data_IF_942206804019
#
_entry.id   IF_942206804019
#
_cell.length_a   1.000
_cell.length_b   1.000
_cell.length_c   1.000
_cell.angle_alpha   90.00
_cell.angle_beta   90.00
_cell.angle_gamma   90.00
#
_symmetry.space_group_name_H-M   'P 1'
#
loop_
_entity.id
_entity.type
_entity.pdbx_description
1 polymer ?
#
# COMPACT_ATOMS: atom_id res chain seq x y z
N UNK A 1 16.03 -1.97 -5.04
CA UNK A 1 16.17 -1.77 -6.42
C UNK A 1 16.34 -3.88 -6.35
N UNK A 2 17.19 -4.48 -6.17
CA UNK A 2 17.85 -5.66 -6.66
C UNK A 2 16.73 -7.12 -6.05
N UNK A 3 15.93 -6.45 -5.11
CA UNK A 3 13.91 -7.47 -5.01
C UNK A 3 13.89 -7.21 -5.70
N UNK A 4 13.41 -6.41 -6.50
CA UNK A 4 12.15 -5.77 -7.28
C UNK A 4 12.93 -6.61 -8.46
N UNK A 5 14.55 -6.19 -9.05
CA UNK A 5 14.93 -6.81 -10.46
C UNK A 5 14.50 -8.26 -10.44
N UNK A 6 14.63 -9.09 -8.96
CA UNK A 6 15.26 -10.84 -9.23
C UNK A 6 13.77 -11.10 -9.18
N UNK A 7 12.49 -10.43 -8.80
CA UNK A 7 11.32 -10.71 -8.91
C UNK A 7 10.44 -10.60 -9.62
N UNK A 8 10.97 -9.32 -10.48
CA UNK A 8 9.74 -9.12 -11.66
C UNK A 8 10.66 -8.78 -12.99
N UNK A 9 10.09 -8.32 -13.96
CA UNK A 9 10.83 -7.67 -15.47
C UNK A 9 11.23 -6.21 -15.30
N UNK A 10 10.93 -5.65 -14.05
CA UNK A 10 11.22 -4.28 -13.61
C UNK A 10 12.88 -4.10 -13.37
N UNK A 11 13.17 -3.23 -13.90
CA UNK A 11 14.97 -2.78 -14.02
C UNK A 11 14.99 -1.57 -13.69
N UNK A 12 15.38 -1.17 -13.15
CA UNK A 12 16.16 0.00 -12.67
C UNK A 12 17.83 0.72 -13.25
N UNK A 13 17.81 1.82 -13.73
CA UNK A 13 19.10 2.23 -14.28
C UNK A 13 19.31 3.33 -13.96
N UNK A 14 20.85 4.71 -13.94
CA UNK A 14 20.71 5.54 -13.59
C UNK A 14 20.28 6.60 -14.90
N UNK A 15 19.43 7.27 -14.44
CA UNK A 15 18.95 8.43 -16.01
C UNK A 15 20.13 8.94 -16.30
N UNK A 16 19.46 9.24 -17.41
CA UNK A 16 20.80 9.84 -18.53
C UNK A 16 19.68 11.55 -18.57
N UNK A 17 20.45 12.42 -18.90
CA UNK A 17 20.61 13.66 -19.19
C UNK A 17 19.66 13.91 -20.45
N UNK A 18 19.16 13.53 -20.96
CA UNK A 18 18.37 13.13 -22.02
C UNK A 18 16.86 12.85 -21.77
N UNK A 19 16.57 12.04 -20.46
CA UNK A 19 15.56 11.06 -19.89
C UNK A 19 14.53 11.96 -19.19
N UNK A 20 13.67 12.73 -20.03
CA UNK A 20 12.32 13.61 -19.20
C UNK A 20 11.93 12.85 -18.62
N UNK A 21 11.22 11.90 -18.25
CA UNK A 21 10.40 11.07 -17.63
C UNK A 21 11.04 10.11 -16.47
N UNK A 22 11.28 10.18 -15.64
CA UNK A 22 12.60 9.37 -14.43
C UNK A 22 11.74 9.64 -13.35
N UNK A 23 11.94 8.41 -12.06
CA UNK A 23 11.69 8.96 -10.94
C UNK A 23 12.83 9.48 -9.74
N UNK A 24 12.95 9.93 -9.34
CA UNK A 24 13.50 11.19 -8.49
C UNK A 24 13.24 10.40 -7.04
N UNK A 25 14.37 10.08 -6.62
CA UNK A 25 14.43 9.00 -4.82
C UNK A 25 14.86 10.60 -3.54
N UNK A 26 14.20 11.27 -3.23
CA UNK A 26 14.65 11.93 -2.26
C UNK A 26 14.63 11.89 -0.97
N UNK A 27 15.91 11.54 0.00
CA UNK A 27 15.61 11.62 1.40
C UNK A 27 16.37 13.09 2.41
N UNK A 28 15.03 13.41 3.38
CA UNK A 28 15.15 14.44 3.81
C UNK A 28 15.50 14.47 4.74
N UNK A 29 16.52 15.15 5.71
CA UNK A 29 17.18 14.71 6.81
C UNK A 29 16.41 15.44 7.89
N UNK A 30 15.14 14.76 8.10
CA UNK A 30 14.16 15.18 9.44
C UNK A 30 13.23 14.06 9.06
N UNK A 31 13.04 13.39 8.05
CA UNK A 31 11.47 12.31 7.53
C UNK A 31 11.43 11.25 7.90
N UNK A 32 12.64 10.54 8.51
CA UNK A 32 12.64 9.13 8.87
C UNK A 32 13.73 8.49 8.13
N UNK A 33 14.05 7.22 8.61
CA UNK A 33 14.83 6.70 8.26
C UNK A 33 14.33 5.67 6.98
N UNK A 34 14.86 5.71 5.31
CA UNK A 34 14.40 5.01 4.54
C UNK A 34 14.44 2.83 5.04
N UNK A 35 13.44 2.46 5.49
CA UNK A 35 13.26 1.19 5.90
C UNK A 35 12.94 0.13 4.17
N UNK A 36 13.38 -0.59 4.12
CA UNK A 36 13.03 -1.66 2.41
C UNK A 36 11.96 -1.77 2.10
N UNK A 37 11.17 -2.06 3.16
CA UNK A 37 9.82 -2.37 2.43
C UNK A 37 9.14 -0.94 2.62
N UNK A 38 9.31 -0.08 2.73
CA UNK A 38 8.44 1.44 2.53
C UNK A 38 8.70 1.64 1.93
N UNK A 39 10.58 1.57 0.82
CA UNK A 39 10.86 1.86 0.06
C UNK A 39 10.21 1.39 -1.34
N UNK A 40 10.26 0.20 -1.25
CA UNK A 40 9.28 -1.66 -2.17
C UNK A 40 7.86 -0.44 -1.76
N UNK A 41 7.27 -0.50 -1.22
CA UNK A 41 5.74 0.02 -0.82
C UNK A 41 5.91 1.69 -1.96
N UNK A 42 6.69 2.25 -1.84
CA UNK A 42 6.65 4.00 -2.95
C UNK A 42 6.89 3.72 -4.03
N UNK A 43 7.83 2.57 -4.73
CA UNK A 43 8.12 2.26 -5.91
C UNK A 43 6.90 1.41 -6.46
N UNK A 44 5.67 0.59 -5.70
CA UNK A 44 4.96 0.50 -5.90
C UNK A 44 3.95 1.08 -6.66
N UNK A 45 3.60 2.03 -5.41
CA UNK A 45 3.07 3.47 -5.67
C UNK A 45 2.81 4.02 -7.33
N UNK A 46 4.34 3.71 -7.50
CA UNK A 46 5.22 4.59 -8.95
C UNK A 46 4.36 3.88 -10.01
N UNK A 47 4.77 2.84 -10.01
CA UNK A 47 4.71 1.59 -10.72
C UNK A 47 2.80 1.40 -10.74
N UNK A 48 2.18 2.30 -10.47
CA UNK A 48 0.61 2.48 -10.66
C UNK A 48 -0.56 1.50 -9.53
N UNK A 49 0.59 0.68 -8.63
CA UNK A 49 -0.33 0.35 -7.31
C UNK A 49 -0.67 0.91 -6.38
N UNK A 50 -2.45 0.52 -6.42
CA UNK A 50 -3.18 1.17 -5.13
C UNK A 50 -2.73 0.45 -4.17
N UNK A 51 -3.39 0.91 -3.03
CA UNK A 51 -3.53 -0.12 -2.06
C UNK A 51 -4.53 -1.46 -1.59
N UNK A 52 -4.11 -2.39 -1.49
CA UNK A 52 -4.61 -3.49 -1.45
C UNK A 52 -6.30 -3.37 -0.28
N UNK A 53 -6.10 -2.67 0.71
CA UNK A 53 -7.46 -2.73 1.26
C UNK A 53 -8.05 -1.37 0.49
N UNK A 54 -7.84 -1.02 -0.67
CA UNK A 54 -8.92 0.00 -1.71
C UNK A 54 -9.46 -0.86 -2.64
N UNK A 55 -8.68 -2.18 -2.68
CA UNK A 55 -9.52 -2.90 -3.49
C UNK A 55 -11.19 -2.62 -3.73
N UNK A 56 -12.04 -2.92 -5.51
CA UNK A 56 -13.29 -3.59 -5.41
C UNK A 56 -14.12 -4.38 -4.30
N UNK A 57 -13.94 -5.38 -4.42
CA UNK A 57 -13.78 -6.78 -3.66
C UNK A 57 -12.79 -6.72 -2.39
N UNK A 58 -12.79 -5.67 -1.70
CA UNK A 58 -11.87 -5.55 -0.35
C UNK A 58 -13.30 -5.61 0.64
N UNK A 59 -13.95 -5.45 0.50
CA UNK A 59 -14.98 -5.65 1.71
C UNK A 59 -15.48 -7.18 1.54
N UNK A 60 -15.37 -8.14 0.68
CA UNK A 60 -15.28 -9.92 1.17
C UNK A 60 -14.43 -9.71 1.95
N UNK A 61 -13.51 -9.10 2.32
CA UNK A 61 -12.07 -9.61 2.65
C UNK A 61 -11.80 -9.04 4.35
N UNK A 62 -12.23 -7.65 4.48
CA UNK A 62 -11.75 -6.98 5.35
C UNK A 62 -13.10 -5.97 5.62
N UNK A 63 -13.20 -5.41 7.05
CA UNK A 63 -14.12 -4.68 7.25
C UNK A 63 -13.57 -3.11 7.95
N UNK A 64 -14.08 -2.16 7.33
CA UNK A 64 -13.22 -1.03 7.17
C UNK A 64 -14.48 0.01 8.55
N UNK A 65 -13.69 -0.03 9.77
CA UNK A 65 -14.69 1.04 11.04
C UNK A 65 -14.58 1.79 10.52
N UNK A 66 -15.26 2.93 9.60
CA UNK A 66 -15.40 4.26 9.48
C UNK A 66 -15.29 5.26 10.76
N UNK A 67 -15.96 4.54 11.64
CA UNK A 67 -16.35 5.80 12.77
C UNK A 67 -14.45 5.54 13.91
N UNK A 68 -13.51 4.55 13.62
CA UNK A 68 -12.61 4.74 13.99
C UNK A 68 -11.37 5.83 13.69
N UNK A 69 -11.80 5.70 11.88
CA UNK A 69 -10.76 6.61 11.49
C UNK A 69 -10.80 7.90 11.96
N UNK A 70 -9.67 8.66 12.11
CA UNK A 70 -9.07 9.84 12.24
C UNK A 70 -9.53 10.54 10.96
N UNK A 71 -9.99 12.09 12.00
CA UNK A 71 -10.56 13.02 11.26
C UNK A 71 -10.05 13.29 10.32
N UNK A 72 -10.26 13.85 8.74
CA UNK A 72 -9.53 14.01 7.88
C UNK A 72 -9.21 12.75 6.81
N UNK A 73 -8.71 11.51 7.33
CA UNK A 73 -8.22 10.21 6.94
C UNK A 73 -9.14 9.82 5.58
N UNK A 74 -10.64 9.48 6.22
CA UNK A 74 -11.28 8.77 5.59
C UNK A 74 -11.18 8.39 4.06
N UNK A 75 -10.86 9.64 3.30
CA UNK A 75 -10.59 9.61 1.47
C UNK A 75 -9.45 8.07 1.60
N UNK A 76 -8.51 8.32 2.75
CA UNK A 76 -7.41 7.30 2.43
C UNK A 76 -8.08 5.76 3.02
N UNK A 77 -9.40 5.45 2.48
CA UNK A 77 -9.99 4.29 2.77
C UNK A 77 -11.28 4.03 2.00
N UNK A 78 -11.11 4.70 0.89
CA UNK A 78 -12.27 4.86 -0.58
C UNK A 78 -11.82 3.53 -1.00
N UNK A 79 -12.92 3.18 -1.81
CA UNK A 79 -12.53 1.86 -2.62
C UNK A 79 -11.84 2.56 -4.02
N UNK A 80 -11.18 2.02 -4.68
CA UNK A 80 -11.05 2.93 -6.29
C UNK A 80 -12.02 2.11 -6.66
N UNK A 81 -12.73 3.37 -7.90
CA UNK A 81 -13.36 2.71 -9.01
C UNK A 81 -12.79 2.43 -10.26
N UNK A 82 -13.54 1.38 -11.16
CA UNK A 82 -12.84 1.41 -12.76
C UNK A 82 -12.57 2.82 -13.58
N UNK A 83 -11.20 2.26 -14.19
CA UNK A 83 -10.66 1.25 -13.99
C UNK A 83 -9.46 0.94 -13.04
N UNK A 84 -9.00 1.71 -12.30
CA UNK A 84 -8.37 1.56 -11.25
C UNK A 84 -8.16 0.29 -10.65
N UNK A 85 -9.56 0.16 -10.70
CA UNK A 85 -9.63 -0.95 -9.55
C UNK A 85 -9.69 -2.29 -9.92
N UNK A 86 -9.28 -2.63 -10.98
CA UNK A 86 -8.81 -3.86 -11.20
C UNK A 86 -7.95 -4.94 -10.51
N UNK A 87 -8.70 -6.17 -10.51
CA UNK A 87 -7.99 -6.91 -9.33
C UNK A 87 -6.56 -8.19 -10.43
N UNK A 88 -6.79 -7.63 -11.54
CA UNK A 88 -5.74 -8.42 -12.69
C UNK A 88 -6.24 -9.83 -12.52
N UNK A 89 -7.05 -10.60 -11.67
CA UNK A 89 -7.21 -11.92 -11.28
C UNK A 89 -6.97 -12.60 -10.13
N UNK A 90 -5.92 -11.59 -9.48
CA UNK A 90 -5.02 -12.36 -8.30
C UNK A 90 -6.23 -12.36 -7.46
N UNK A 91 -5.86 -13.14 -6.54
CA UNK A 91 -7.02 -13.28 -5.05
C UNK A 91 -6.65 -11.85 -4.00
N UNK A 92 -7.00 -11.60 -3.28
CA UNK A 92 -6.81 -10.71 -2.20
C UNK A 92 -5.67 -10.57 -1.06
N UNK A 93 -4.75 -10.48 -0.83
CA UNK A 93 -3.34 -10.54 -0.40
C UNK A 93 -3.47 -9.69 1.46
N UNK A 94 -3.78 -10.66 2.19
CA UNK A 94 -4.02 -9.48 3.45
C UNK A 94 -2.41 -8.80 4.15
N UNK A 95 -1.02 -9.86 3.58
CA UNK A 95 0.18 -9.61 4.00
C UNK A 95 0.84 -9.01 2.90
N UNK A 96 -0.03 -7.79 1.22
CA UNK A 96 0.34 -7.43 0.83
C UNK A 96 1.52 -6.20 1.42
N UNK A 97 2.30 -5.99 0.50
CA UNK A 97 3.50 -5.03 1.16
C UNK A 97 2.76 -3.88 1.16
N UNK A 98 1.37 -3.99 0.37
CA UNK A 98 0.08 -2.98 0.03
C UNK A 98 -0.67 -2.82 0.62
N UNK A 99 -0.56 -3.26 1.56
CA UNK A 99 -1.65 -3.67 2.64
C UNK A 99 -1.95 -2.95 4.05
N UNK A 100 -2.18 -1.71 4.42
CA UNK A 100 -2.84 -0.59 5.71
C UNK A 100 -2.66 -2.02 6.67
N UNK A 101 -1.76 -1.67 7.72
CA UNK A 101 -1.93 -2.18 9.11
C UNK A 101 -3.34 -1.76 9.98
N UNK A 102 -3.75 -2.67 10.73
CA UNK A 102 -5.39 -2.94 11.41
C UNK A 102 -5.53 -1.16 11.78
N UNK A 103 -4.11 -0.43 12.23
CA UNK A 103 -4.65 0.30 13.24
C UNK A 103 -4.16 2.05 12.31
N UNK A 104 -3.94 1.70 11.12
CA UNK A 104 -3.26 2.75 10.09
C UNK A 104 -4.93 4.14 10.61
N UNK A 105 -4.34 5.06 10.88
CA UNK A 105 -5.21 6.16 10.67
C UNK A 105 -6.26 6.36 12.01
N UNK A 106 -6.23 4.95 12.89
CA UNK A 106 -7.33 4.99 14.00
C UNK A 106 -7.14 6.04 15.31
N UNK A 107 -8.49 6.21 15.60
CA UNK A 107 -8.59 6.78 16.86
C UNK A 107 -7.67 5.74 17.87
N UNK A 108 -6.55 6.65 18.50
CA UNK A 108 -5.94 5.81 19.82
C UNK A 108 -6.54 4.84 20.60
N UNK A 109 -6.19 3.20 20.64
CA UNK A 109 -6.50 2.19 21.47
C UNK A 109 -7.63 1.51 20.24
N UNK A 110 -8.45 2.28 19.28
CA UNK A 110 -9.12 1.14 18.25
C UNK A 110 -8.29 0.46 16.73
N UNK A 111 -8.76 0.03 16.28
CA UNK A 111 -8.70 -0.91 14.91
C UNK A 111 -9.81 0.25 13.98
N UNK A 112 -9.08 0.33 12.70
CA UNK A 112 -9.55 0.80 11.34
C UNK A 112 -10.18 -0.21 10.65
N UNK A 113 -9.10 -1.19 9.91
CA UNK A 113 -9.03 -2.19 9.30
C UNK A 113 -9.01 -3.50 10.59
N UNK A 114 -10.34 -4.30 9.97
CA UNK A 114 -10.55 -5.88 10.46
C UNK A 114 -10.67 -6.73 9.20
N UNK A 115 -9.95 -7.76 9.27
CA UNK A 115 -9.58 -8.93 8.60
C UNK A 115 -10.77 -10.08 9.17
N UNK A 116 -11.42 -10.38 7.68
CA UNK A 116 -13.04 -10.97 7.96
C UNK A 116 -12.17 -12.70 8.68
N UNK A 117 -10.95 -12.98 7.90
CA UNK A 117 -10.63 -14.46 7.87
C UNK A 117 -10.05 -14.46 9.25
N UNK A 118 -10.41 -15.32 10.29
CA UNK A 118 -9.40 -15.17 12.00
C UNK A 118 -8.16 -15.14 11.74
N UNK A 119 -7.98 -15.94 10.67
CA UNK A 119 -6.04 -16.28 11.03
C UNK A 119 -5.35 -15.24 10.74
N UNK A 120 -6.17 -14.12 9.97
CA UNK A 120 -5.10 -12.54 9.85
C UNK A 120 -5.41 -11.87 11.42
N UNK A 121 -5.96 -12.10 11.80
CA UNK A 121 -6.35 -10.81 13.05
C UNK A 121 -5.36 -10.80 14.34
N UNK A 122 -4.52 -12.06 14.32
CA UNK A 122 -3.98 -11.93 15.70
C UNK A 122 -2.36 -11.76 15.14
N UNK A 123 -2.34 -11.00 13.58
CA UNK A 123 -0.38 -10.96 13.23
C UNK A 123 -0.26 -9.46 13.45
N UNK A 124 0.28 -9.09 14.39
CA UNK A 124 1.47 -7.57 13.78
C UNK A 124 1.77 -8.02 13.16
N UNK A 125 1.91 -7.41 11.75
CA UNK A 125 3.12 -7.26 10.65
C UNK A 125 2.95 -5.29 11.09
#
# INVERSE_FOLDING_TARGET
>A
MKKIDENTCIRFKPRKSSEEDYVDIQNNLAEGCMQLDSVIHELLHVLGLWHEHMRADRDEHIKVHQKNIQLGFKNQFAKMMAPDAATYGVPYDYLSIMHYPKDANAVPGTITIETLDPKYQVKKY
#
